data_IF_349002912732
#
_entry.id   IF_349002912732
#
_cell.length_a   1.000
_cell.length_b   1.000
_cell.length_c   1.000
_cell.angle_alpha   90.00
_cell.angle_beta   90.00
_cell.angle_gamma   90.00
#
_symmetry.space_group_name_H-M   'P 1'
#
loop_
_entity.id
_entity.type
_entity.pdbx_description
1 polymer ?
#
# COMPACT_ATOMS: atom_id res chain seq x y z
N UNK A 1 15.53 1.88 26.15
CA UNK A 1 15.92 2.51 24.39
C UNK A 1 15.02 0.96 23.76
N UNK A 2 15.96 -0.23 23.44
CA UNK A 2 15.47 -1.09 22.77
C UNK A 2 14.07 -1.88 22.93
N UNK A 3 14.07 -1.85 24.55
CA UNK A 3 12.38 -2.33 25.05
C UNK A 3 11.28 -1.75 24.46
N UNK A 4 11.08 0.23 24.23
CA UNK A 4 10.46 0.85 24.29
C UNK A 4 9.81 0.07 22.07
N UNK A 5 11.05 0.24 21.58
CA UNK A 5 10.79 0.25 20.08
C UNK A 5 9.82 -1.34 19.60
N UNK A 6 10.03 -2.08 20.92
CA UNK A 6 9.41 -3.36 20.46
C UNK A 6 8.09 -2.83 20.79
N UNK A 7 7.18 -2.17 21.47
CA UNK A 7 5.69 -1.85 21.76
C UNK A 7 5.56 -0.70 20.76
N UNK A 8 6.04 -0.16 19.91
CA UNK A 8 5.76 0.56 19.27
C UNK A 8 4.69 0.22 18.18
N UNK A 9 3.12 1.27 18.68
CA UNK A 9 2.30 1.21 17.57
C UNK A 9 1.83 2.70 17.76
N UNK A 10 2.47 3.39 16.34
CA UNK A 10 2.49 4.67 16.55
C UNK A 10 1.67 5.49 14.69
N UNK A 11 1.25 6.11 14.78
CA UNK A 11 0.63 6.74 13.36
C UNK A 11 1.59 8.24 12.97
N UNK A 12 2.14 7.88 12.33
CA UNK A 12 3.10 8.74 11.83
C UNK A 12 2.23 10.40 11.02
N UNK A 13 3.18 11.21 10.73
CA UNK A 13 2.84 12.44 9.87
C UNK A 13 1.83 12.11 8.70
N UNK A 14 1.99 11.13 8.24
CA UNK A 14 1.63 10.91 7.02
C UNK A 14 0.30 10.48 6.91
N UNK A 15 -0.15 9.78 8.51
CA UNK A 15 -1.41 9.06 9.04
C UNK A 15 -1.40 7.69 8.57
N UNK A 16 -0.21 7.16 7.87
CA UNK A 16 0.32 5.60 8.30
C UNK A 16 -0.12 5.10 9.86
N UNK A 17 0.09 3.72 9.82
CA UNK A 17 0.18 3.42 11.23
C UNK A 17 1.79 2.37 11.18
N UNK A 18 2.66 2.27 12.17
CA UNK A 18 3.42 1.46 11.53
C UNK A 18 3.77 0.82 13.42
N UNK A 19 4.34 -0.27 12.84
CA UNK A 19 4.58 -1.41 14.30
C UNK A 19 5.67 -2.23 13.83
N UNK A 20 6.30 -3.09 14.96
CA UNK A 20 7.09 -4.17 14.71
C UNK A 20 6.76 -5.48 14.83
N UNK A 21 7.14 -6.64 13.73
CA UNK A 21 6.74 -7.69 14.21
C UNK A 21 7.85 -8.11 15.57
N UNK A 22 7.65 -9.61 16.39
CA UNK A 22 8.28 -9.92 17.18
C UNK A 22 9.69 -10.36 16.46
N UNK A 23 10.32 -9.83 15.37
CA UNK A 23 11.88 -10.08 15.52
C UNK A 23 11.96 -8.74 15.45
N UNK A 24 11.33 -7.52 15.24
CA UNK A 24 11.88 -5.61 15.53
C UNK A 24 11.91 -5.58 13.85
N UNK A 25 11.39 -6.19 12.80
CA UNK A 25 11.56 -5.74 11.65
C UNK A 25 10.14 -4.90 11.06
N UNK A 26 10.01 -3.98 10.70
CA UNK A 26 8.85 -3.02 10.25
C UNK A 26 8.31 -4.00 9.52
N UNK A 27 6.96 -4.33 9.78
CA UNK A 27 6.19 -4.71 8.51
C UNK A 27 5.29 -4.14 7.65
N UNK A 28 5.77 -4.84 6.25
CA UNK A 28 5.70 -4.36 5.54
C UNK A 28 4.12 -3.91 4.84
N UNK A 29 3.95 -2.35 4.60
CA UNK A 29 2.57 -2.22 3.90
C UNK A 29 2.61 -1.01 2.90
N UNK A 30 2.16 -1.52 1.54
CA UNK A 30 2.26 -0.86 0.35
C UNK A 30 0.99 -0.19 -0.06
N UNK A 31 0.76 0.98 -1.11
CA UNK A 31 -0.08 0.90 -1.90
C UNK A 31 0.20 0.93 -3.42
N UNK A 32 -0.96 -0.03 -3.86
CA UNK A 32 -0.35 -0.55 -5.33
C UNK A 32 -0.77 0.66 -6.03
N UNK A 33 -0.38 1.45 -7.16
CA UNK A 33 -0.73 2.71 -7.87
C UNK A 33 -0.54 1.90 -9.30
N UNK A 34 -1.52 2.36 -9.97
CA UNK A 34 -1.80 2.32 -11.54
C UNK A 34 -1.03 3.99 -12.00
N UNK A 35 -0.33 3.79 -12.84
CA UNK A 35 -0.20 5.22 -13.89
C UNK A 35 -1.25 5.44 -15.17
N UNK A 36 -2.18 6.65 -14.23
CA UNK A 36 -3.10 6.51 -15.16
C UNK A 36 -3.05 8.45 -15.77
N UNK A 37 -3.00 8.55 -17.04
CA UNK A 37 -3.02 9.61 -18.34
C UNK A 37 -4.32 10.39 -17.77
N UNK A 38 -4.61 11.55 -17.50
CA UNK A 38 -5.34 12.33 -17.25
C UNK A 38 -5.71 13.49 -18.55
N UNK A 39 -6.87 13.79 -18.22
CA UNK A 39 -7.51 14.63 -19.44
C UNK A 39 -6.72 15.77 -19.98
N UNK A 40 -5.54 16.02 -19.16
CA UNK A 40 -4.45 16.93 -19.92
C UNK A 40 -3.41 16.36 -20.21
N UNK A 41 -3.09 15.02 -20.16
CA UNK A 41 -2.11 14.45 -20.87
C UNK A 41 -1.23 14.17 -19.13
N UNK A 42 -1.34 14.62 -18.30
CA UNK A 42 -0.18 14.39 -16.95
C UNK A 42 -0.38 13.27 -16.49
N UNK A 43 0.32 12.61 -15.90
CA UNK A 43 0.41 11.09 -15.30
C UNK A 43 -0.20 11.32 -13.71
N UNK A 44 -1.21 10.70 -13.64
CA UNK A 44 -1.56 10.76 -12.00
C UNK A 44 -0.93 8.80 -11.82
N UNK A 45 -0.79 8.74 -9.95
CA UNK A 45 -0.43 7.59 -9.99
C UNK A 45 -1.80 7.32 -8.97
N UNK A 46 -2.32 6.30 -9.28
CA UNK A 46 -3.99 6.16 -8.70
C UNK A 46 -3.74 5.22 -7.80
N UNK A 47 -4.22 5.17 -6.86
CA UNK A 47 -4.17 3.64 -5.99
C UNK A 47 -5.36 2.70 -6.64
N UNK A 48 -5.10 1.15 -6.70
CA UNK A 48 -5.82 0.40 -7.37
C UNK A 48 -5.70 -1.01 -6.23
N UNK A 49 -5.27 -0.94 -5.28
CA UNK A 49 -5.25 -1.77 -4.41
C UNK A 49 -3.95 -1.44 -2.96
N UNK A 50 -3.24 -2.74 -2.65
CA UNK A 50 -2.52 -2.32 -1.78
C UNK A 50 -1.66 -3.97 -1.28
N UNK A 51 -0.97 -3.71 -0.74
CA UNK A 51 -0.18 -4.98 -0.15
C UNK A 51 0.12 -4.83 1.47
N UNK A 52 -0.02 -5.86 2.08
CA UNK A 52 -0.20 -5.72 3.87
C UNK A 52 0.46 -7.53 4.17
N UNK A 53 1.88 -7.18 4.72
CA UNK A 53 2.73 -8.27 5.25
C UNK A 53 1.84 -9.16 6.38
N UNK A 54 0.90 -8.21 6.88
CA UNK A 54 0.28 -8.70 8.69
C UNK A 54 -0.73 -9.83 7.85
N UNK A 55 -0.88 -9.88 7.02
CA UNK A 55 -2.59 -10.61 6.66
C UNK A 55 -1.72 -11.72 6.06
N UNK A 56 -2.80 -13.40 6.39
CA UNK A 56 -2.71 -14.26 5.83
C UNK A 56 -2.09 -14.20 3.82
N UNK A 57 -1.18 -15.05 3.87
CA UNK A 57 -0.81 -14.81 1.97
C UNK A 57 -1.63 -14.87 0.93
N UNK A 58 -2.96 -15.40 1.27
CA UNK A 58 -3.83 -14.81 0.23
C UNK A 58 -4.77 -14.02 0.42
N UNK A 59 -4.10 -13.40 1.49
CA UNK A 59 -5.26 -11.69 1.77
C UNK A 59 -4.07 -11.18 1.60
N UNK A 60 -3.01 -11.02 1.40
CA UNK A 60 -1.85 -10.05 1.09
C UNK A 60 -1.75 -8.96 -0.14
N UNK A 61 -2.07 -9.53 -1.09
CA UNK A 61 -2.16 -8.65 -2.08
C UNK A 61 -3.42 -8.56 -2.72
N UNK A 62 -4.45 -7.26 -2.84
CA UNK A 62 -5.70 -7.16 -3.11
C UNK A 62 -5.61 -6.01 -4.22
N UNK A 63 -6.34 -6.19 -5.21
CA UNK A 63 -6.39 -4.96 -6.00
C UNK A 63 -8.00 -4.93 -6.71
N UNK A 64 -7.99 -3.94 -6.78
CA UNK A 64 -9.69 -3.08 -6.84
C UNK A 64 -9.75 -3.45 -9.11
N UNK A 65 -9.93 -3.62 -9.52
CA UNK A 65 -9.22 -4.56 -11.10
C UNK A 65 -10.26 -3.28 -11.53
N UNK A 66 -11.24 -2.73 -11.37
CA UNK A 66 -12.28 -2.48 -12.08
C UNK A 66 -11.89 -0.82 -11.92
N UNK A 67 -10.32 -0.30 -11.22
CA UNK A 67 -10.17 0.79 -10.91
C UNK A 67 -8.95 1.15 -12.03
N UNK A 68 -7.79 -0.49 -12.84
CA UNK A 68 -7.13 -0.33 -13.90
C UNK A 68 -7.56 0.18 -15.12
N UNK A 69 -6.36 1.07 -15.72
CA UNK A 69 -6.48 1.52 -16.59
C UNK A 69 -5.57 0.93 -17.51
N UNK A 70 -5.59 -0.61 -18.00
CA UNK A 70 -4.39 -0.75 -18.80
C UNK A 70 -4.24 0.51 -20.28
N UNK A 71 -3.28 -0.08 -20.97
CA UNK A 71 -2.45 0.27 -21.95
C UNK A 71 -3.76 0.75 -23.07
N UNK A 72 -3.60 1.81 -23.45
CA UNK A 72 -4.77 2.18 -24.52
C UNK A 72 -6.11 2.19 -24.11
N UNK A 73 -6.04 2.58 -22.41
CA UNK A 73 -7.38 3.17 -21.82
C UNK A 73 -8.40 2.16 -21.66
N UNK A 74 -8.27 0.54 -21.85
CA UNK A 74 -9.34 -0.09 -21.55
C UNK A 74 -9.36 -0.47 -20.37
N UNK A 75 -10.54 -0.47 -19.62
CA UNK A 75 -11.32 -1.22 -18.33
C UNK A 75 -11.63 -2.48 -18.65
N UNK A 76 -11.54 -3.09 -17.64
CA UNK A 76 -11.88 -4.66 -17.23
C UNK A 76 -13.53 -4.47 -17.30
#
# INVERSE_FOLDING_TARGET
VIEALKNINSTIKTGDNVWFDSTGAVVAQYEVVNWQQDSDGSIQFKPVGYYDASLPPDQRFVLNTKNIIWAGGQLE
#
